data_IF_206363124871
#
_entry.id   IF_206363124871
#
_cell.length_a   1.000
_cell.length_b   1.000
_cell.length_c   1.000
_cell.angle_alpha   90.00
_cell.angle_beta   90.00
_cell.angle_gamma   90.00
#
_symmetry.space_group_name_H-M   'P 1'
#
loop_
_entity.id
_entity.type
_entity.pdbx_description
1 polymer ?
#
# COMPACT_ATOMS: atom_id res chain seq x y z
N UNK A 1 36.10 -5.75 -18.79
CA UNK A 1 35.32 -4.85 -18.85
C UNK A 1 34.29 -5.68 -18.36
N UNK A 2 33.79 -5.93 -17.19
CA UNK A 2 32.37 -6.87 -16.65
C UNK A 2 31.05 -6.17 -17.71
N UNK A 3 30.37 -7.51 -17.66
CA UNK A 3 28.63 -7.08 -18.10
C UNK A 3 28.08 -7.90 -18.03
N UNK A 4 27.81 -8.18 -17.09
CA UNK A 4 26.47 -8.57 -16.52
C UNK A 4 25.37 -9.71 -17.05
N UNK A 5 25.56 -10.72 -17.04
CA UNK A 5 24.67 -11.89 -17.40
C UNK A 5 22.91 -11.63 -17.32
N UNK A 6 22.38 -11.30 -18.17
CA UNK A 6 20.72 -11.07 -18.84
C UNK A 6 20.37 -12.65 -18.88
N UNK A 7 20.89 -13.61 -18.34
CA UNK A 7 19.90 -15.00 -18.94
C UNK A 7 19.22 -15.06 -17.65
N UNK A 8 18.33 -14.61 -16.98
CA UNK A 8 17.14 -15.75 -16.31
C UNK A 8 16.50 -16.43 -17.18
N UNK A 9 16.63 -17.58 -17.39
CA UNK A 9 15.81 -18.60 -18.02
C UNK A 9 13.86 -18.35 -17.63
N UNK A 10 13.51 -17.83 -18.97
CA UNK A 10 12.24 -17.95 -18.74
C UNK A 10 11.48 -19.29 -18.39
N UNK A 11 11.33 -20.03 -17.40
CA UNK A 11 10.69 -21.01 -17.13
C UNK A 11 11.13 -21.39 -15.86
N UNK A 12 12.04 -21.34 -15.28
CA UNK A 12 12.86 -21.69 -13.99
C UNK A 12 11.73 -21.69 -12.52
N UNK A 13 11.32 -22.24 -11.96
CA UNK A 13 10.69 -22.08 -10.61
C UNK A 13 11.60 -21.52 -9.58
N UNK A 14 11.37 -20.66 -8.96
CA UNK A 14 12.08 -19.66 -8.27
C UNK A 14 12.51 -20.83 -6.73
N UNK A 15 13.53 -20.67 -6.47
CA UNK A 15 13.74 -21.55 -5.21
C UNK A 15 13.21 -21.35 -4.18
N UNK A 16 12.82 -21.96 -3.07
CA UNK A 16 11.93 -22.06 -2.32
C UNK A 16 12.47 -20.91 -1.34
N UNK A 17 13.96 -20.78 -0.76
CA UNK A 17 14.09 -19.67 -0.50
C UNK A 17 14.30 -18.19 -0.73
N UNK A 18 14.47 -18.49 -2.16
CA UNK A 18 14.18 -16.86 -2.55
C UNK A 18 12.69 -16.01 -2.50
N UNK A 19 11.89 -17.75 -2.99
CA UNK A 19 10.32 -16.92 -2.81
C UNK A 19 10.09 -16.72 -1.61
N UNK A 20 10.64 -16.95 -0.33
CA UNK A 20 10.39 -16.38 1.24
C UNK A 20 11.16 -15.82 1.76
N UNK A 21 11.96 -14.87 0.89
CA UNK A 21 12.77 -14.13 0.88
C UNK A 21 11.96 -13.11 -0.28
N UNK A 22 11.66 -12.89 -1.17
CA UNK A 22 10.36 -12.31 -1.62
C UNK A 22 8.82 -11.97 -1.09
N UNK A 23 8.27 -12.64 -0.74
CA UNK A 23 7.88 -12.41 0.55
C UNK A 23 8.15 -11.77 2.04
N UNK A 24 8.86 -11.85 2.61
CA UNK A 24 9.52 -11.45 3.65
C UNK A 24 9.67 -10.06 3.45
N UNK A 25 11.12 -9.49 2.20
CA UNK A 25 10.97 -8.52 1.67
C UNK A 25 9.77 -7.06 1.33
N UNK A 26 8.96 -8.31 0.95
CA UNK A 26 7.51 -7.45 0.42
C UNK A 26 6.56 -7.07 1.94
N UNK A 27 6.39 -8.42 3.09
CA UNK A 27 6.21 -7.75 4.68
C UNK A 27 6.51 -7.14 5.35
N UNK A 28 7.78 -6.59 4.75
CA UNK A 28 8.57 -5.33 6.31
C UNK A 28 8.77 -4.29 5.06
N UNK A 29 8.28 -4.18 4.20
CA UNK A 29 8.62 -2.62 3.07
C UNK A 29 7.62 -1.43 3.53
N UNK A 30 8.32 -0.34 4.30
CA UNK A 30 7.73 0.31 4.72
C UNK A 30 6.40 1.39 3.44
N UNK A 31 6.76 1.07 2.52
CA UNK A 31 5.64 1.44 1.00
C UNK A 31 5.78 0.57 0.26
N UNK A 32 5.17 -0.29 0.59
CA UNK A 32 4.66 -1.40 -0.66
C UNK A 32 3.68 -0.85 -1.37
N UNK A 33 3.92 -1.19 -2.67
CA UNK A 33 2.28 -1.35 -3.26
C UNK A 33 1.13 -1.71 -2.93
N UNK A 34 0.09 -1.10 -1.97
CA UNK A 34 -0.94 -1.98 -1.75
C UNK A 34 -1.69 -2.81 -2.39
N UNK A 35 -1.07 -3.19 -3.47
CA UNK A 35 -1.84 -4.28 -4.52
C UNK A 35 -0.88 -5.34 -4.48
N UNK A 36 0.15 -5.35 -4.33
CA UNK A 36 1.38 -6.53 -4.17
C UNK A 36 1.31 -6.44 -3.04
N UNK A 37 1.75 -5.97 -1.73
CA UNK A 37 1.14 -6.49 -0.41
C UNK A 37 0.43 -7.38 -0.14
N UNK A 38 -1.14 -7.07 -0.71
CA UNK A 38 -2.22 -7.67 -0.74
C UNK A 38 -1.82 -9.17 -1.11
N UNK A 39 -1.59 -9.25 -3.03
CA UNK A 39 -1.22 -10.21 -3.17
C UNK A 39 -0.18 -11.38 -2.45
N UNK A 40 0.89 -10.81 -1.78
CA UNK A 40 1.70 -11.50 -0.65
C UNK A 40 1.24 -12.13 0.05
N UNK A 41 0.19 -11.24 1.04
CA UNK A 41 -0.70 -11.79 1.90
C UNK A 41 -1.91 -12.85 1.34
N UNK A 42 -2.48 -13.08 0.54
CA UNK A 42 -2.81 -14.24 -0.03
C UNK A 42 -2.36 -15.42 -0.55
N UNK A 43 -1.09 -15.44 -1.08
CA UNK A 43 -0.18 -16.56 -1.04
C UNK A 43 0.12 -16.93 0.01
N UNK A 44 0.54 -16.35 1.06
CA UNK A 44 0.76 -17.18 2.18
C UNK A 44 -0.37 -17.62 2.83
N UNK A 45 -1.57 -16.89 2.75
CA UNK A 45 -3.05 -17.87 3.47
C UNK A 45 -3.24 -19.08 2.37
N UNK A 46 -2.50 -18.94 1.20
CA UNK A 46 -3.10 -20.18 0.58
C UNK A 46 -2.36 -21.35 0.54
N UNK A 47 -0.88 -20.85 0.58
CA UNK A 47 -0.03 -21.93 1.48
C UNK A 47 -0.31 -22.53 2.95
N UNK A 48 -0.67 -22.02 3.41
CA UNK A 48 -1.07 -22.16 5.16
C UNK A 48 -2.15 -23.01 5.06
N UNK A 49 -3.25 -22.48 4.37
CA UNK A 49 -4.36 -23.16 3.99
C UNK A 49 -3.84 -24.73 3.69
N UNK A 50 -3.69 -24.88 2.35
CA UNK A 50 -3.10 -25.87 2.18
C UNK A 50 -2.34 -27.01 2.35
N UNK A 51 -1.44 -26.06 3.65
CA UNK A 51 -0.71 -27.16 4.31
C UNK A 51 -1.63 -27.84 5.43
N UNK A 52 -2.84 -26.94 5.87
CA UNK A 52 -3.58 -27.86 6.87
C UNK A 52 -4.47 -28.39 6.48
N UNK A 53 -5.08 -28.31 4.66
CA UNK A 53 -5.83 -29.21 4.22
C UNK A 53 -5.34 -30.30 4.20
N UNK A 54 -4.30 -30.72 4.03
CA UNK A 54 -3.20 -31.82 3.84
C UNK A 54 -2.74 -32.46 5.11
N UNK A 55 -2.86 -31.83 6.19
CA UNK A 55 -2.70 -32.30 7.68
C UNK A 55 -3.75 -32.54 8.14
N UNK A 56 -5.21 -32.67 8.19
CA UNK A 56 -6.32 -32.56 8.53
C UNK A 56 -6.04 -33.10 9.79
N UNK A 57 -5.97 -34.51 9.84
CA UNK A 57 -5.89 -35.04 11.14
C UNK A 57 -5.19 -34.81 11.88
N UNK A 58 -4.20 -34.12 12.02
CA UNK A 58 -3.28 -33.42 12.99
C UNK A 58 -3.44 -32.04 13.12
N UNK A 59 -4.75 -31.39 12.64
CA UNK A 59 -4.78 -29.95 12.96
C UNK A 59 -5.12 -30.02 14.36
N UNK A 60 -4.91 -28.62 14.57
CA UNK A 60 -5.29 -28.63 16.21
C UNK A 60 -6.46 -27.30 15.55
N UNK A 61 -7.19 -27.09 16.76
CA UNK A 61 -8.88 -26.28 16.54
C UNK A 61 -8.06 -25.00 16.34
N UNK A 62 -6.94 -24.79 17.04
CA UNK A 62 -6.80 -23.32 16.87
C UNK A 62 -6.18 -22.72 15.37
N UNK A 63 -5.44 -23.80 14.60
CA UNK A 63 -5.06 -23.93 13.26
C UNK A 63 -6.37 -23.70 12.18
N UNK A 64 -7.33 -24.73 12.36
CA UNK A 64 -8.95 -24.50 11.92
C UNK A 64 -9.49 -23.08 12.20
N UNK A 65 -9.33 -22.93 13.77
CA UNK A 65 -9.80 -21.40 13.67
C UNK A 65 -8.92 -20.00 12.78
N UNK A 66 -7.68 -20.18 12.67
CA UNK A 66 -6.72 -19.60 12.01
C UNK A 66 -7.10 -19.32 10.43
N UNK A 67 -7.18 -20.92 10.15
CA UNK A 67 -7.90 -21.09 8.56
C UNK A 67 -8.72 -20.16 8.32
N UNK A 68 -9.82 -19.97 9.20
CA UNK A 68 -11.27 -19.52 8.74
C UNK A 68 -11.12 -18.31 9.11
N UNK A 69 -10.07 -17.29 9.93
CA UNK A 69 -9.62 -16.15 9.90
C UNK A 69 -9.00 -15.41 8.43
N UNK A 70 -8.22 -16.23 7.94
CA UNK A 70 -6.94 -16.49 7.02
C UNK A 70 -8.19 -16.41 5.70
N UNK A 71 -8.89 -17.25 5.80
CA UNK A 71 -10.19 -17.30 4.75
C UNK A 71 -10.79 -16.09 4.68
N UNK A 72 -11.59 -15.49 5.71
CA UNK A 72 -12.11 -14.34 5.43
C UNK A 72 -11.16 -12.81 4.84
N UNK A 73 -10.13 -12.99 5.65
CA UNK A 73 -9.12 -11.66 4.98
C UNK A 73 -8.69 -12.06 3.85
N UNK A 74 -9.06 -13.25 2.97
CA UNK A 74 -8.32 -13.58 1.93
C UNK A 74 -9.16 -12.56 1.22
N UNK A 75 -10.49 -12.92 1.76
CA UNK A 75 -11.90 -12.80 0.32
C UNK A 75 -12.00 -10.98 0.59
N UNK A 76 -11.61 -9.93 1.69
CA UNK A 76 -11.36 -8.79 1.65
C UNK A 76 -10.09 -8.31 1.16
N UNK A 77 -8.91 -8.93 1.25
CA UNK A 77 -7.75 -8.47 0.04
C UNK A 77 -8.40 -8.70 -1.54
N UNK A 78 -9.31 -9.46 -1.81
CA UNK A 78 -9.49 -9.58 -2.92
C UNK A 78 -10.74 -8.56 -3.44
N UNK A 79 -11.27 -8.13 -2.57
CA UNK A 79 -12.59 -6.70 -2.56
C UNK A 79 -11.48 -5.77 -2.61
N UNK A 80 -10.73 -5.35 -1.99
CA UNK A 80 -9.49 -4.51 -1.60
C UNK A 80 -8.72 -4.23 -3.38
N UNK A 81 -8.14 -5.43 -3.70
CA UNK A 81 -7.92 -5.56 -5.59
C UNK A 81 -8.75 -5.00 -6.09
N UNK A 82 -9.78 -5.39 -6.18
CA UNK A 82 -11.02 -5.20 -7.40
C UNK A 82 -11.40 -3.76 -7.58
N UNK A 83 -11.35 -3.29 -6.41
CA UNK A 83 -11.38 -1.82 -5.52
C UNK A 83 -10.63 -1.13 -6.19
N UNK A 84 -9.46 -1.14 -6.05
CA UNK A 84 -8.16 -0.39 -6.57
C UNK A 84 -7.96 -0.43 -8.25
N UNK A 85 -8.47 -1.70 -8.99
CA UNK A 85 -8.57 -1.92 -10.06
C UNK A 85 -9.44 -0.60 -10.97
N UNK A 86 -11.01 -0.92 -9.87
CA UNK A 86 -11.66 -0.12 -11.07
C UNK A 86 -11.46 1.79 -10.85
N UNK A 87 -10.63 1.90 -9.28
CA UNK A 87 -10.13 3.44 -9.24
C UNK A 87 -9.50 3.86 -10.54
N UNK A 88 -8.34 3.08 -10.26
CA UNK A 88 -7.18 3.32 -11.50
C UNK A 88 -7.53 3.22 -12.66
N UNK A 89 -8.87 2.31 -13.41
CA UNK A 89 -9.27 2.33 -14.70
C UNK A 89 -10.22 3.69 -15.14
N UNK A 90 -10.87 4.16 -14.13
CA UNK A 90 -11.65 5.47 -14.09
C UNK A 90 -11.02 6.56 -14.14
N UNK A 91 -9.97 6.46 -13.47
CA UNK A 91 -8.65 7.52 -13.58
C UNK A 91 -8.00 7.96 -14.71
N UNK A 92 -7.96 7.11 -15.58
CA UNK A 92 -7.38 7.97 -17.23
C UNK A 92 -7.83 8.86 -17.16
N UNK A 93 -7.17 10.00 -17.85
CA UNK A 93 -7.38 11.25 -18.01
C UNK A 93 -8.34 11.66 -19.16
N UNK A 94 -9.49 11.89 -19.28
CA UNK A 94 -9.91 13.04 -20.46
C UNK A 94 -9.39 14.21 -20.21
N UNK A 95 -7.97 14.26 -20.93
CA UNK A 95 -7.64 15.46 -21.65
C UNK A 95 -8.79 15.69 -22.77
N UNK A 96 -9.58 16.89 -22.42
CA UNK A 96 -10.46 17.33 -22.84
C UNK A 96 -9.83 18.84 -22.80
N UNK A 97 -9.61 19.45 -23.71
CA UNK A 97 -9.18 21.14 -24.12
C UNK A 97 -10.58 21.56 -23.95
N UNK A 98 -10.85 23.35 -23.67
CA UNK A 98 -11.37 23.96 -24.77
C UNK A 98 -12.92 24.33 -24.03
N UNK A 99 -13.38 25.26 -23.32
CA UNK A 99 -12.97 27.01 -24.16
C UNK A 99 -14.59 27.81 -23.03
N UNK A 100 -13.78 28.45 -22.74
CA UNK A 100 -14.04 29.75 -22.43
C UNK A 100 -15.90 30.02 -21.93
N UNK A 101 -15.89 30.94 -20.98
CA UNK A 101 -16.67 31.48 -20.54
C UNK A 101 -16.24 32.78 -20.08
N UNK A 102 -16.50 34.10 -20.38
CA UNK A 102 -16.46 35.25 -20.04
C UNK A 102 -17.56 35.61 -19.05
N UNK A 103 -17.55 36.36 -18.10
CA UNK A 103 -18.14 37.74 -17.58
C UNK A 103 -17.39 38.30 -16.93
N UNK A 104 -16.47 39.20 -16.91
CA UNK A 104 -16.47 40.94 -16.73
C UNK A 104 -16.73 40.80 -15.23
N UNK A 105 -15.35 41.45 -14.53
CA UNK A 105 -15.39 42.52 -13.67
C UNK A 105 -13.94 43.37 -14.30
N UNK A 106 -14.31 44.85 -14.45
CA UNK A 106 -13.15 45.20 -14.42
C UNK A 106 -12.81 45.89 -13.09
N UNK A 107 -11.25 46.17 -12.97
CA UNK A 107 -10.44 47.28 -12.11
C UNK A 107 -9.20 47.07 -11.97
N UNK A 108 -8.48 47.91 -12.81
CA UNK A 108 -7.36 48.78 -12.36
C UNK A 108 -5.98 48.03 -11.88
N UNK A 109 -4.51 48.13 -13.02
CA UNK A 109 -3.57 47.84 -13.32
C UNK A 109 -2.57 48.38 -12.24
N UNK A 110 -2.28 47.68 -11.39
CA UNK A 110 -1.30 47.73 -10.21
C UNK A 110 -0.06 46.35 -9.96
N UNK A 111 1.23 46.94 -10.22
CA UNK A 111 2.32 46.07 -10.58
C UNK A 111 2.44 44.67 -9.62
N UNK A 112 3.55 43.54 -9.67
CA UNK A 112 3.02 42.40 -8.96
C UNK A 112 4.25 42.82 -7.67
N UNK A 113 3.76 42.86 -6.41
CA UNK A 113 3.93 42.60 -4.82
C UNK A 113 4.56 41.37 -4.95
N UNK A 114 5.42 41.18 -3.90
CA UNK A 114 5.74 40.00 -3.40
C UNK A 114 5.39 39.32 -2.14
N UNK A 115 5.36 38.07 -1.77
CA UNK A 115 4.93 37.76 -0.51
C UNK A 115 5.22 37.89 0.97
N UNK A 116 4.35 38.22 1.41
CA UNK A 116 4.94 38.96 2.77
C UNK A 116 5.11 37.54 3.64
N UNK A 117 6.30 38.03 4.67
CA UNK A 117 6.74 37.72 5.49
C UNK A 117 6.04 36.89 6.67
N UNK A 118 6.36 35.61 7.58
CA UNK A 118 5.60 35.38 8.66
C UNK A 118 6.04 36.38 9.74
N UNK A 119 5.44 36.94 10.70
CA UNK A 119 5.71 37.64 12.01
C UNK A 119 6.30 36.41 12.92
N UNK A 120 7.24 36.51 13.58
CA UNK A 120 7.50 36.19 14.36
C UNK A 120 7.07 36.70 15.70
N UNK A 121 6.21 36.07 16.71
CA UNK A 121 6.09 36.23 18.12
C UNK A 121 6.91 35.15 18.84
N UNK A 122 7.63 36.25 20.00
CA UNK A 122 8.05 35.65 21.14
C UNK A 122 7.20 34.74 22.25
N UNK A 123 7.68 34.30 22.88
CA UNK A 123 6.89 33.85 23.74
C UNK A 123 5.76 32.39 24.22
N UNK A 124 6.65 31.43 24.47
CA UNK A 124 6.34 30.25 25.25
C UNK A 124 6.21 28.99 24.34
N UNK A 125 7.64 28.12 24.80
CA UNK A 125 7.64 26.69 24.93
C UNK A 125 7.20 26.58 26.89
N UNK A 126 7.35 25.08 26.49
CA UNK A 126 6.32 24.44 25.75
C UNK A 126 5.58 22.83 26.65
N UNK A 127 4.15 22.56 26.31
CA UNK A 127 3.92 21.19 27.06
C UNK A 127 3.26 20.73 26.22
N UNK A 128 3.84 19.84 25.44
CA UNK A 128 3.22 18.95 24.37
C UNK A 128 2.44 17.75 25.59
N UNK A 129 1.86 17.28 25.88
CA UNK A 129 1.06 15.99 26.21
C UNK A 129 0.89 14.88 25.52
N UNK A 130 1.97 13.94 25.13
CA UNK A 130 2.25 13.20 24.64
C UNK A 130 1.44 12.12 25.20
N UNK A 131 0.10 11.55 25.58
CA UNK A 131 -0.20 10.68 25.89
C UNK A 131 -0.35 9.27 24.77
N UNK A 132 0.85 8.43 25.03
CA UNK A 132 0.47 7.30 24.29
C UNK A 132 -0.27 6.26 25.23
N UNK A 133 -0.59 5.01 24.91
CA UNK A 133 -1.51 4.12 25.84
C UNK A 133 -0.19 3.75 26.25
N UNK A 134 -0.07 3.27 27.64
CA UNK A 134 0.76 1.91 28.37
C UNK A 134 0.31 1.52 28.06
N UNK A 135 1.84 0.61 27.93
CA UNK A 135 2.06 -1.33 27.84
C UNK A 135 2.18 -1.26 29.15
N UNK A 136 1.74 -2.47 29.55
CA UNK A 136 2.09 -3.11 30.81
C UNK A 136 1.24 -2.51 32.29
N UNK A 137 -0.40 -3.06 32.13
CA UNK A 137 -0.42 -3.81 33.67
C UNK A 137 -1.51 -4.88 33.12
#
# INVERSE_FOLDING_TARGET
MEGQQRNHRRGARPSVGYLLFQYQSELTRRHAEPTRLSRTKINIIDGLVSRTIRHLKHCSVEELQACKRGLVYKEQLRDQLKGMRRRRSSAAPNTSQNSSSKTSKTVAAKAPSTPPKPKTSEGGRPKVSIFGPEIFV
#
